data_IF_929740434775
#
_entry.id   IF_929740434775
#
_cell.length_a   1.000
_cell.length_b   1.000
_cell.length_c   1.000
_cell.angle_alpha   90.00
_cell.angle_beta   90.00
_cell.angle_gamma   90.00
#
_symmetry.space_group_name_H-M   'P 1'
#
loop_
_entity.id
_entity.type
_entity.pdbx_description
1 polymer ?
#
# COMPACT_ATOMS: atom_id res chain seq x y z
N UNK A 1 11.74 1.80 14.28
CA UNK A 1 11.11 2.80 13.77
C UNK A 1 11.52 4.14 14.00
N UNK A 2 12.77 3.97 14.12
CA UNK A 2 13.82 4.95 14.76
C UNK A 2 14.92 5.78 13.97
N UNK A 3 14.03 5.59 12.44
CA UNK A 3 15.52 6.51 11.48
C UNK A 3 14.67 7.56 11.18
N UNK A 4 12.88 7.20 11.03
CA UNK A 4 12.30 8.15 10.98
C UNK A 4 11.82 9.30 11.93
N UNK A 5 11.75 9.51 13.30
CA UNK A 5 11.47 9.87 14.34
C UNK A 5 12.62 10.97 14.69
N UNK A 6 13.59 11.13 14.00
CA UNK A 6 14.51 12.17 14.00
C UNK A 6 14.21 13.43 12.78
N UNK A 7 13.11 12.36 11.84
CA UNK A 7 12.78 13.45 10.51
C UNK A 7 11.01 13.89 10.97
N UNK A 8 11.02 13.67 11.90
CA UNK A 8 9.32 14.25 12.46
C UNK A 8 8.38 13.49 11.38
N UNK A 9 8.48 12.07 11.02
CA UNK A 9 7.51 11.23 10.40
C UNK A 9 6.56 10.39 11.14
N UNK A 10 5.03 10.66 11.05
CA UNK A 10 4.53 9.64 11.68
C UNK A 10 3.83 8.57 10.56
N UNK A 11 3.88 7.58 11.27
CA UNK A 11 3.20 6.37 10.62
C UNK A 11 1.36 7.25 10.63
N UNK A 12 0.78 7.16 9.83
CA UNK A 12 -0.73 7.29 8.81
C UNK A 12 -1.10 5.84 9.21
N UNK A 13 -0.87 5.39 8.00
CA UNK A 13 -1.45 3.96 7.79
C UNK A 13 -0.24 3.15 7.52
N UNK A 14 -0.96 1.63 7.18
CA UNK A 14 -0.79 0.58 6.61
C UNK A 14 -1.19 -0.74 6.34
N UNK A 15 -1.03 -1.21 5.21
CA UNK A 15 -1.79 -2.52 4.96
C UNK A 15 -0.46 -3.57 4.24
N UNK A 16 -0.42 -4.42 4.74
CA UNK A 16 0.25 -6.08 4.61
C UNK A 16 -0.34 -7.11 4.03
N UNK A 17 0.02 -7.70 3.20
CA UNK A 17 -0.24 -8.96 2.21
C UNK A 17 0.82 -9.86 2.20
N UNK A 18 0.74 -10.68 3.14
CA UNK A 18 2.56 -11.51 3.54
C UNK A 18 3.49 -10.59 3.17
N UNK A 19 4.35 -10.69 2.07
CA UNK A 19 5.57 -10.13 1.70
C UNK A 19 5.48 -9.06 1.21
N UNK A 20 4.26 -8.35 0.97
CA UNK A 20 4.04 -7.13 0.20
C UNK A 20 3.14 -5.75 1.14
N UNK A 21 4.11 -4.63 1.20
CA UNK A 21 3.78 -3.81 2.86
C UNK A 21 3.60 -2.74 2.13
N UNK A 22 2.61 -1.45 1.97
CA UNK A 22 2.23 -0.37 2.00
C UNK A 22 2.33 0.48 3.49
N UNK A 23 3.48 1.30 3.60
CA UNK A 23 3.34 2.34 4.67
C UNK A 23 3.42 3.85 3.98
N UNK A 24 2.98 4.54 5.23
CA UNK A 24 2.25 5.89 4.65
C UNK A 24 2.67 6.34 6.13
N UNK A 25 3.63 7.60 5.82
CA UNK A 25 4.12 8.61 6.56
C UNK A 25 3.81 9.38 6.52
N UNK A 26 3.87 10.62 7.48
CA UNK A 26 3.39 12.01 7.03
C UNK A 26 3.87 12.91 8.33
N UNK A 27 4.22 13.86 8.02
CA UNK A 27 4.99 14.88 8.88
C UNK A 27 3.48 15.70 9.32
N UNK A 28 3.82 16.23 10.67
CA UNK A 28 3.06 16.77 11.71
C UNK A 28 1.63 17.60 10.86
N UNK A 29 2.02 18.59 10.42
CA UNK A 29 1.96 19.37 9.78
C UNK A 29 0.53 19.22 8.75
N UNK A 30 0.69 17.97 8.38
CA UNK A 30 0.05 17.60 7.18
C UNK A 30 -1.56 16.95 7.60
N UNK A 31 -0.85 16.12 9.24
CA UNK A 31 -2.05 15.09 9.00
C UNK A 31 -3.52 15.78 9.47
N UNK A 32 -3.57 16.64 10.04
CA UNK A 32 -5.46 17.62 9.92
C UNK A 32 -6.07 17.47 8.24
N UNK A 33 -5.19 17.24 7.32
CA UNK A 33 -5.50 17.14 6.08
C UNK A 33 -4.94 15.89 4.95
N UNK A 34 -5.54 15.22 5.70
CA UNK A 34 -5.08 13.05 5.37
C UNK A 34 -5.92 12.49 6.09
N UNK A 35 -6.57 12.05 5.26
CA UNK A 35 -7.99 11.22 5.89
C UNK A 35 -7.98 10.01 4.93
N UNK A 36 -7.72 8.97 5.84
CA UNK A 36 -7.51 7.28 5.08
C UNK A 36 -9.08 6.88 5.03
N UNK A 37 -9.49 6.53 3.23
CA UNK A 37 -10.63 6.17 3.23
C UNK A 37 -10.73 4.58 3.14
N UNK A 38 -10.07 4.07 2.45
CA UNK A 38 -9.57 2.73 2.74
C UNK A 38 -8.27 2.07 2.52
N UNK A 39 -8.08 0.58 3.16
CA UNK A 39 -6.92 -0.30 2.96
C UNK A 39 -7.97 -1.24 2.22
N UNK A 40 -6.94 -1.64 1.54
CA UNK A 40 -7.45 -3.24 0.68
C UNK A 40 -6.35 -4.40 0.50
N UNK A 41 -6.66 -5.59 0.50
CA UNK A 41 -5.88 -6.68 0.09
C UNK A 41 -5.94 -7.25 -1.10
N UNK A 42 -5.44 -7.55 -2.00
CA UNK A 42 -6.06 -8.45 -2.77
C UNK A 42 -5.23 -9.41 -3.57
N UNK A 43 -5.48 -10.96 -2.83
CA UNK A 43 -4.55 -11.95 -3.43
C UNK A 43 -4.80 -12.68 -4.73
N UNK A 44 -3.35 -12.52 -5.55
CA UNK A 44 -3.86 -13.29 -6.89
C UNK A 44 -3.04 -14.84 -7.07
N UNK A 45 -2.43 -14.93 -5.55
CA UNK A 45 -1.49 -16.66 -5.34
C UNK A 45 -2.69 -17.47 -5.58
N UNK A 46 -2.73 -18.78 -5.87
CA UNK A 46 -3.11 -19.77 -5.82
C UNK A 46 -5.38 -19.47 -6.30
N UNK A 47 -5.39 -19.16 -7.10
CA UNK A 47 -6.57 -18.26 -7.73
C UNK A 47 -7.25 -17.33 -6.93
N UNK A 48 -6.15 -16.64 -5.71
CA UNK A 48 -6.95 -15.84 -4.98
C UNK A 48 -7.00 -16.21 -3.82
N UNK A 49 -6.99 -17.65 -3.24
CA UNK A 49 -6.65 -18.28 -1.93
C UNK A 49 -5.20 -18.28 -1.29
N UNK A 50 -4.51 -17.24 -2.01
CA UNK A 50 -2.57 -17.18 -1.39
C UNK A 50 -2.47 -15.97 -1.67
N UNK A 51 -1.88 -15.42 -0.47
CA UNK A 51 -1.49 -13.76 -0.59
C UNK A 51 -0.24 -13.70 -0.71
N UNK A 52 0.92 -14.42 -1.26
CA UNK A 52 2.16 -14.46 -1.84
C UNK A 52 2.28 -13.41 -3.11
N UNK A 53 1.65 -13.10 -3.76
CA UNK A 53 1.26 -12.43 -5.10
C UNK A 53 -0.09 -11.32 -5.24
N UNK A 54 -0.22 -10.46 -5.88
CA UNK A 54 -1.21 -9.39 -5.95
C UNK A 54 -1.02 -8.40 -5.73
N UNK A 55 -2.11 -7.76 -4.51
CA UNK A 55 -1.48 -5.93 -4.38
C UNK A 55 -1.74 -5.74 -3.00
N UNK A 56 -1.61 -4.46 -2.77
CA UNK A 56 -2.50 -4.07 -1.70
C UNK A 56 -2.19 -2.54 -1.92
N UNK A 57 -3.43 -1.78 -1.18
CA UNK A 57 -3.84 -0.47 -1.89
C UNK A 57 -4.35 0.34 -0.18
N UNK A 58 -3.72 1.52 -0.30
CA UNK A 58 -4.13 2.74 0.32
C UNK A 58 -4.88 3.91 -0.22
N UNK A 59 -6.13 3.83 -0.57
CA UNK A 59 -6.86 5.21 -0.68
C UNK A 59 -6.92 6.18 0.59
N UNK A 60 -6.51 7.40 0.31
CA UNK A 60 -6.78 8.29 1.21
C UNK A 60 -7.01 9.94 0.43
N UNK A 61 -7.77 10.81 0.88
CA UNK A 61 -7.70 12.44 0.98
C UNK A 61 -6.96 12.68 1.36
N UNK A 62 -6.22 13.96 0.59
CA UNK A 62 -5.22 14.86 0.53
C UNK A 62 -5.29 15.90 0.43
N UNK A 63 -5.66 16.92 1.50
CA UNK A 63 -5.87 18.41 0.66
C UNK A 63 -7.06 18.54 0.02
N UNK A 64 -8.37 17.22 0.73
CA UNK A 64 -9.25 17.62 -0.46
C UNK A 64 -9.25 17.04 -2.35
N UNK A 65 -8.06 16.32 -2.25
CA UNK A 65 -7.71 15.30 -3.41
C UNK A 65 -8.00 14.17 -3.12
N UNK A 66 -8.26 13.34 -3.50
CA UNK A 66 -8.65 11.78 -3.83
C UNK A 66 -7.20 10.94 -4.23
N UNK A 67 -6.31 10.20 -3.45
CA UNK A 67 -5.08 9.68 -3.84
C UNK A 67 -5.01 8.36 -3.44
N UNK A 68 -4.83 7.44 -4.29
CA UNK A 68 -5.11 5.53 -4.27
C UNK A 68 -3.42 5.57 -4.69
N UNK A 69 -2.69 4.45 -3.74
CA UNK A 69 -1.70 4.32 -3.41
C UNK A 69 -1.44 2.81 -3.42
N UNK A 70 -1.03 2.20 -5.09
CA UNK A 70 -1.15 0.47 -5.07
C UNK A 70 0.56 0.32 -4.71
N UNK A 71 0.82 -1.05 -4.35
CA UNK A 71 2.04 -1.86 -4.10
C UNK A 71 1.23 -3.10 -4.42
N UNK A 72 2.15 -3.54 -5.98
CA UNK A 72 1.85 -4.85 -6.22
C UNK A 72 3.03 -5.95 -6.24
N UNK A 73 3.09 -7.25 -6.18
CA UNK A 73 3.94 -7.85 -6.75
C UNK A 73 3.28 -9.45 -7.38
N UNK A 74 3.11 -8.62 -8.46
CA UNK A 74 2.81 -9.87 -9.60
C UNK A 74 4.04 -10.92 -10.03
N UNK A 75 3.26 -12.23 -10.41
CA UNK A 75 3.79 -13.33 -10.82
C UNK A 75 5.37 -13.02 -11.74
N UNK A 76 6.27 -13.87 -11.38
CA UNK A 76 7.86 -13.56 -11.89
C UNK A 76 7.60 -14.62 -13.24
N UNK A 77 8.35 -14.34 -14.25
CA UNK A 77 9.04 -14.60 -15.54
C UNK A 77 8.49 -14.37 -16.90
N UNK A 78 8.59 -14.27 -17.52
CA UNK A 78 7.84 -13.40 -19.15
C UNK A 78 7.02 -14.32 -19.51
N UNK A 79 7.02 -15.92 -19.55
CA UNK A 79 6.11 -16.33 -19.67
C UNK A 79 4.77 -15.74 -19.05
N UNK A 80 4.79 -15.76 -18.16
CA UNK A 80 3.51 -15.49 -17.31
C UNK A 80 3.11 -13.87 -17.67
N UNK A 81 3.58 -12.90 -18.94
CA UNK A 81 2.94 -12.32 -19.10
C UNK A 81 1.63 -11.64 -19.16
N UNK A 82 0.35 -13.09 -20.11
CA UNK A 82 -0.60 -12.70 -19.64
C UNK A 82 -1.65 -12.78 -18.31
N UNK A 83 -0.92 -13.53 -17.15
CA UNK A 83 -1.35 -13.19 -16.10
C UNK A 83 -1.10 -11.71 -15.46
N UNK A 84 -0.26 -11.15 -15.63
CA UNK A 84 0.16 -9.61 -15.38
C UNK A 84 -0.71 -8.75 -15.90
N UNK A 85 -1.57 -9.04 -17.14
CA UNK A 85 -2.01 -8.17 -18.00
C UNK A 85 -3.98 -8.26 -17.34
#
# INVERSE_FOLDING_TARGET
>A
MDVLSPLSFIKVSHVRMQGILLLVFAKYQHLPYIQILSTKSTPTGLFGYWGNKGGVNICLKLYGYYVSIINCHLPPHISNNYQRL
#
